data_IF_319206290029
#
_entry.id   IF_319206290029
#
_cell.length_a   1.000
_cell.length_b   1.000
_cell.length_c   1.000
_cell.angle_alpha   90.00
_cell.angle_beta   90.00
_cell.angle_gamma   90.00
#
_symmetry.space_group_name_H-M   'P 1'
#
loop_
_entity.id
_entity.type
_entity.pdbx_description
1 polymer ?
#
# COMPACT_ATOMS: atom_id res chain seq x y z
N UNK A 1 5.11 15.29 30.59
CA UNK A 1 5.74 15.43 31.92
C UNK A 1 5.60 14.01 32.62
N UNK A 2 6.30 14.08 33.44
CA UNK A 2 5.99 13.52 34.50
C UNK A 2 4.74 13.49 35.41
N UNK A 3 4.07 14.35 35.41
CA UNK A 3 3.01 15.17 36.14
C UNK A 3 1.67 14.17 35.41
N UNK A 4 2.03 13.89 34.42
CA UNK A 4 0.83 13.23 33.65
C UNK A 4 0.89 11.60 33.21
N UNK A 5 2.32 11.11 32.98
CA UNK A 5 2.84 9.92 32.77
C UNK A 5 2.63 9.56 34.27
N UNK A 6 2.91 9.85 35.16
CA UNK A 6 2.86 8.45 36.54
C UNK A 6 1.23 8.48 36.63
N UNK A 7 0.38 9.67 36.46
CA UNK A 7 -1.12 8.94 36.71
C UNK A 7 -1.22 7.59 35.75
N UNK A 8 -0.96 7.48 34.86
CA UNK A 8 -1.46 6.77 33.69
C UNK A 8 -0.59 5.26 34.33
N UNK A 9 0.73 5.36 34.46
CA UNK A 9 1.51 4.46 35.19
C UNK A 9 0.87 3.66 36.56
N UNK A 10 0.21 4.52 36.93
CA UNK A 10 -0.58 3.84 38.14
C UNK A 10 -1.73 3.26 37.59
N UNK A 11 -2.38 3.70 36.69
CA UNK A 11 -3.44 2.99 35.89
C UNK A 11 -2.99 1.38 35.64
N UNK A 12 -1.84 1.59 34.70
CA UNK A 12 -0.78 0.58 34.16
C UNK A 12 -0.66 -0.51 35.18
N UNK A 13 -0.08 -0.26 36.43
CA UNK A 13 0.14 -1.30 36.89
C UNK A 13 -1.05 -1.58 38.16
N UNK A 14 -2.21 -1.34 38.59
CA UNK A 14 -3.47 -1.23 38.81
C UNK A 14 -4.06 -2.38 38.18
N UNK A 15 -4.15 -2.35 36.70
CA UNK A 15 -4.74 -3.19 35.85
C UNK A 15 -3.91 -4.14 35.32
N UNK A 16 -2.26 -4.28 36.09
CA UNK A 16 -1.66 -5.40 35.94
C UNK A 16 -1.86 -6.39 36.97
N UNK A 17 -2.35 -5.76 38.23
CA UNK A 17 -2.51 -6.57 39.49
C UNK A 17 -3.95 -6.77 39.53
N UNK A 18 -4.89 -6.28 38.55
CA UNK A 18 -6.34 -6.80 38.45
C UNK A 18 -6.08 -7.43 37.00
N UNK A 19 -4.58 -8.10 36.75
CA UNK A 19 -5.02 -9.29 35.56
C UNK A 19 -5.85 -8.86 34.37
N UNK A 20 -6.26 -7.53 33.97
CA UNK A 20 -6.99 -6.99 32.93
C UNK A 20 -6.61 -6.93 31.52
N UNK A 21 -4.99 -7.36 31.26
CA UNK A 21 -4.36 -7.56 30.42
C UNK A 21 -2.47 -8.23 31.14
N UNK A 22 -2.10 -8.92 30.12
CA UNK A 22 -0.94 -9.04 30.14
C UNK A 22 0.16 -7.78 30.23
N UNK A 23 1.31 -8.61 30.94
CA UNK A 23 2.50 -7.36 31.16
C UNK A 23 3.02 -7.68 29.99
N UNK A 24 2.72 -6.40 28.68
CA UNK A 24 3.59 -6.42 27.53
C UNK A 24 4.60 -5.95 28.07
N UNK A 25 5.33 -6.12 26.41
CA UNK A 25 6.78 -6.58 26.51
C UNK A 25 7.70 -4.77 26.31
N UNK A 26 6.61 -3.84 25.59
CA UNK A 26 6.94 -2.20 25.90
C UNK A 26 5.52 -1.57 26.05
N UNK A 27 6.00 -0.37 26.65
CA UNK A 27 4.87 0.44 27.32
C UNK A 27 5.14 1.83 26.71
N UNK A 28 4.52 2.07 25.05
CA UNK A 28 5.02 3.08 24.59
C UNK A 28 3.73 4.51 24.86
N UNK A 29 4.96 5.38 25.56
CA UNK A 29 4.44 6.59 25.41
C UNK A 29 4.15 7.90 24.30
N UNK A 30 2.72 7.91 23.89
CA UNK A 30 3.01 8.12 22.81
C UNK A 30 2.22 9.83 23.30
N UNK A 31 3.15 11.05 23.51
CA UNK A 31 2.96 12.21 23.36
C UNK A 31 2.47 12.85 22.02
N UNK A 32 1.58 13.68 21.67
CA UNK A 32 1.72 14.53 20.75
C UNK A 32 2.99 15.74 20.44
N UNK A 33 3.79 16.17 21.32
CA UNK A 33 4.42 17.13 21.82
C UNK A 33 5.78 16.47 22.05
N UNK A 34 5.42 15.22 22.12
CA UNK A 34 6.84 15.03 22.90
C UNK A 34 6.76 14.60 24.15
N UNK A 35 7.85 13.98 25.15
CA UNK A 35 7.90 13.86 26.23
C UNK A 35 8.84 15.54 27.05
N UNK A 36 8.58 15.79 28.26
CA UNK A 36 9.44 17.16 28.00
C UNK A 36 10.49 16.59 28.98
N UNK A 37 11.73 17.50 29.16
CA UNK A 37 13.28 17.86 29.35
C UNK A 37 13.02 16.56 30.58
N UNK A 38 12.21 16.69 31.92
CA UNK A 38 12.27 15.90 32.92
C UNK A 38 12.05 14.13 32.97
N UNK A 39 11.31 14.39 32.02
CA UNK A 39 10.47 12.81 31.76
C UNK A 39 12.09 11.86 30.61
N UNK A 40 11.98 12.44 29.38
CA UNK A 40 13.37 12.43 28.81
C UNK A 40 14.58 11.83 29.52
N UNK A 41 14.79 12.88 30.73
CA UNK A 41 16.07 12.40 31.39
C UNK A 41 16.05 10.90 31.75
N UNK A 42 14.39 11.17 32.92
CA UNK A 42 14.14 9.88 33.55
C UNK A 42 13.93 8.53 32.58
N UNK A 43 13.49 8.74 31.37
CA UNK A 43 13.52 7.59 30.27
C UNK A 43 14.90 6.72 29.76
N UNK A 44 16.03 7.36 29.99
CA UNK A 44 17.35 7.58 30.05
C UNK A 44 17.98 6.58 30.94
N UNK A 45 17.04 6.81 32.19
CA UNK A 45 17.49 5.98 33.66
C UNK A 45 16.50 5.63 34.22
N UNK A 46 16.57 4.26 33.65
CA UNK A 46 15.31 3.22 34.13
C UNK A 46 15.17 2.99 35.82
N UNK A 47 16.43 3.07 36.43
CA UNK A 47 16.16 2.92 38.13
C UNK A 47 16.02 3.75 38.82
N UNK A 48 16.39 5.36 38.49
CA UNK A 48 16.06 6.38 38.67
C UNK A 48 14.85 6.75 38.65
N UNK A 49 14.10 6.43 37.20
CA UNK A 49 12.72 6.67 37.06
C UNK A 49 11.88 5.91 37.76
N UNK A 50 12.36 4.44 37.95
CA UNK A 50 11.22 3.50 39.11
C UNK A 50 11.46 4.35 40.14
N UNK A 51 12.59 4.20 40.89
CA UNK A 51 12.31 5.18 42.25
C UNK A 51 11.80 6.54 42.49
N UNK A 52 11.87 7.47 41.48
CA UNK A 52 11.49 9.02 41.20
C UNK A 52 10.05 8.29 41.55
N UNK A 53 9.69 7.43 40.93
CA UNK A 53 8.06 7.33 40.45
C UNK A 53 6.83 6.36 42.08
N UNK A 54 8.03 5.37 42.19
CA UNK A 54 7.68 4.91 43.64
C UNK A 54 7.38 6.47 45.09
N UNK A 55 8.27 7.06 44.81
CA UNK A 55 8.78 8.13 46.55
C UNK A 55 7.37 9.15 46.12
N UNK A 56 7.50 9.35 44.82
CA UNK A 56 6.02 11.02 44.64
C UNK A 56 5.03 9.72 44.84
N UNK A 57 4.71 8.72 44.19
CA UNK A 57 3.71 8.48 44.31
C UNK A 57 2.88 7.97 45.94
N UNK A 58 4.59 7.55 46.89
CA UNK A 58 4.29 7.60 48.84
C UNK A 58 3.98 8.77 48.85
N UNK A 59 4.45 9.75 48.89
CA UNK A 59 4.94 11.35 48.89
C UNK A 59 3.36 11.67 48.28
N UNK A 60 2.84 11.80 47.45
CA UNK A 60 1.44 12.04 46.75
C UNK A 60 2.47 13.32 45.64
N UNK A 61 3.25 13.20 45.51
CA UNK A 61 3.77 14.37 44.57
C UNK A 61 3.90 13.92 42.97
N UNK A 62 4.20 15.30 42.71
CA UNK A 62 3.87 15.15 40.94
C UNK A 62 2.50 14.73 39.92
N UNK A 63 1.46 15.48 40.70
CA UNK A 63 0.88 15.31 40.39
C UNK A 63 -0.20 13.53 40.91
N UNK A 64 -0.06 13.35 41.95
CA UNK A 64 -0.52 12.22 42.47
C UNK A 64 -1.12 12.49 43.55
N UNK A 65 -2.11 13.46 44.00
CA UNK A 65 -2.84 13.90 45.18
C UNK A 65 -3.50 12.90 45.77
N UNK A 66 -3.49 12.00 46.62
CA UNK A 66 -4.72 11.34 47.34
C UNK A 66 -4.67 9.92 46.64
N UNK A 67 -3.15 9.36 46.31
CA UNK A 67 -3.64 8.47 45.45
C UNK A 67 -2.57 7.24 46.04
N UNK A 68 -1.84 7.88 47.78
CA UNK A 68 -0.88 6.90 48.03
C UNK A 68 -1.14 5.49 48.38
N UNK A 69 -2.77 5.74 48.94
CA UNK A 69 -3.68 3.97 49.30
C UNK A 69 -3.46 3.35 48.48
N UNK A 70 -3.60 3.42 46.96
CA UNK A 70 -2.97 2.68 45.80
C UNK A 70 -1.72 1.81 45.55
N UNK A 71 -1.29 2.77 46.23
CA UNK A 71 0.24 1.86 46.39
C UNK A 71 0.61 0.61 47.16
N UNK A 72 -0.44 -0.86 46.90
CA UNK A 72 -0.43 -1.64 48.27
C UNK A 72 0.55 -2.04 47.75
N UNK A 73 0.84 -3.16 49.12
CA UNK A 73 1.95 -4.26 49.06
C UNK A 73 2.83 -5.25 47.45
N UNK A 74 1.58 -5.50 47.13
CA UNK A 74 1.48 -5.91 45.56
C UNK A 74 1.64 -5.17 44.44
N UNK A 75 0.71 -4.01 44.55
CA UNK A 75 1.51 -3.08 43.54
C UNK A 75 2.84 -2.77 43.45
N UNK A 76 3.80 -2.42 44.67
CA UNK A 76 5.18 -2.22 44.71
C UNK A 76 5.62 -2.82 44.18
N UNK A 77 4.92 -4.58 44.81
CA UNK A 77 5.78 -5.70 43.90
C UNK A 77 6.16 -5.84 42.63
N UNK A 78 4.62 -5.40 41.95
CA UNK A 78 4.88 -5.16 40.27
C UNK A 78 5.51 -4.07 39.37
N UNK A 79 5.47 -3.49 40.32
CA UNK A 79 6.16 -1.75 39.74
C UNK A 79 7.97 -2.61 40.17
N UNK A 80 8.29 -2.65 41.48
CA UNK A 80 9.56 -3.13 41.47
C UNK A 80 9.90 -3.94 40.23
N UNK A 81 9.62 -5.39 40.30
CA UNK A 81 10.07 -5.90 39.40
C UNK A 81 9.77 -5.81 37.81
N UNK A 82 9.32 -4.64 37.48
CA UNK A 82 8.62 -4.39 36.05
C UNK A 82 9.85 -3.41 35.69
N UNK A 83 10.03 -3.96 33.97
CA UNK A 83 11.46 -3.29 33.72
C UNK A 83 11.13 -2.02 32.77
N UNK A 84 11.77 -1.20 33.74
CA UNK A 84 11.39 0.67 33.07
C UNK A 84 11.77 0.85 31.93
N UNK A 85 13.19 -0.24 31.13
CA UNK A 85 13.34 -0.24 29.81
C UNK A 85 12.58 0.19 28.89
N UNK A 86 11.61 -1.06 29.22
CA UNK A 86 10.44 -1.13 28.66
C UNK A 86 9.65 -0.53 28.24
N UNK A 87 9.49 0.94 28.93
CA UNK A 87 8.73 2.36 28.72
C UNK A 87 9.37 3.20 28.01
N UNK A 88 8.98 2.90 27.05
CA UNK A 88 9.61 3.98 25.64
C UNK A 88 8.70 5.23 25.50
N UNK A 89 8.79 6.22 25.28
CA UNK A 89 8.57 7.36 24.19
C UNK A 89 8.62 6.95 22.47
N UNK A 90 6.88 7.29 21.98
CA UNK A 90 7.06 6.83 20.94
C UNK A 90 6.69 8.13 20.19
N UNK A 91 7.89 8.45 19.31
CA UNK A 91 8.22 10.52 18.70
C UNK A 91 7.05 9.98 17.58
N UNK A 92 6.68 11.31 17.22
CA UNK A 92 5.46 11.64 16.30
C UNK A 92 5.62 11.17 14.96
N UNK A 93 6.97 11.22 14.89
CA UNK A 93 7.75 10.74 13.64
C UNK A 93 7.44 9.15 13.48
N UNK A 94 7.60 8.33 14.64
CA UNK A 94 7.18 7.03 14.37
C UNK A 94 5.74 6.26 14.26
N UNK A 95 5.11 7.47 14.67
CA UNK A 95 4.08 7.08 14.54
C UNK A 95 3.48 7.28 12.91
N UNK A 96 3.93 8.56 12.48
CA UNK A 96 3.57 8.77 11.28
C UNK A 96 4.03 7.84 9.83
N UNK A 97 5.44 7.70 10.12
CA UNK A 97 6.21 6.23 9.59
C UNK A 97 5.14 4.76 9.41
N UNK A 98 4.94 4.74 10.74
CA UNK A 98 3.76 3.50 10.91
C UNK A 98 2.34 3.68 10.28
N UNK A 99 1.97 4.84 10.20
CA UNK A 99 0.92 5.43 9.75
C UNK A 99 1.08 5.19 8.09
N UNK A 100 2.05 5.85 7.55
CA UNK A 100 2.41 5.70 6.15
C UNK A 100 2.22 4.09 5.57
N UNK A 101 2.65 3.15 6.29
CA UNK A 101 2.25 1.54 5.76
C UNK A 101 1.27 1.31 5.29
N UNK A 102 -0.01 2.29 5.84
CA UNK A 102 -1.43 2.30 4.86
C UNK A 102 -1.29 3.47 4.23
N UNK A 103 -0.62 3.48 2.83
CA UNK A 103 -1.02 4.78 1.98
C UNK A 103 -2.30 5.23 1.54
N UNK A 104 -3.42 4.05 1.46
CA UNK A 104 -4.80 5.35 1.85
C UNK A 104 -5.09 5.58 2.44
N UNK A 105 -5.20 5.47 3.84
CA UNK A 105 -5.53 5.92 4.90
C UNK A 105 -4.32 7.25 5.40
N UNK A 106 -3.66 7.07 5.46
CA UNK A 106 -2.39 8.30 4.95
C UNK A 106 -2.59 9.46 3.55
N UNK A 107 -2.84 8.69 2.73
CA UNK A 107 -3.12 9.72 2.08
C UNK A 107 -4.89 10.74 2.17
N UNK A 108 -5.52 9.91 2.47
CA UNK A 108 -7.10 10.37 2.94
C UNK A 108 -7.06 11.67 4.02
N UNK A 109 -5.86 11.17 5.12
CA UNK A 109 -5.80 11.93 5.99
C UNK A 109 -4.95 13.42 5.82
N UNK A 110 -3.29 13.00 5.06
CA UNK A 110 -2.52 13.89 5.60
C UNK A 110 -2.63 14.66 3.75
N UNK A 111 -3.39 13.73 2.32
CA UNK A 111 -3.01 14.52 1.13
C UNK A 111 -1.50 14.03 0.70
N UNK A 112 -0.72 13.18 1.74
CA UNK A 112 0.48 12.48 1.02
C UNK A 112 0.68 11.49 -0.31
N UNK A 113 0.46 11.67 -1.28
CA UNK A 113 0.71 10.39 -2.19
C UNK A 113 1.90 9.78 -2.10
N UNK A 114 1.60 8.29 -1.84
CA UNK A 114 2.72 7.56 -1.71
C UNK A 114 3.54 7.26 -2.75
N UNK A 115 4.69 6.53 -3.06
CA UNK A 115 5.47 6.28 -4.28
C UNK A 115 5.09 4.93 -4.74
N UNK A 116 4.35 4.76 -6.39
CA UNK A 116 3.72 3.88 -6.56
C UNK A 116 4.69 2.46 -7.09
N UNK A 117 5.71 2.10 -6.58
CA UNK A 117 6.90 0.97 -6.23
C UNK A 117 7.18 0.65 -7.62
N UNK A 118 7.82 -1.04 -7.81
CA UNK A 118 7.97 -1.47 -9.12
C UNK A 118 7.15 -1.80 -9.29
N UNK A 119 6.67 -2.04 -10.98
CA UNK A 119 5.59 -2.95 -11.46
C UNK A 119 5.85 -4.31 -11.01
N UNK A 120 4.96 -5.29 -11.25
CA UNK A 120 4.80 -6.79 -11.03
C UNK A 120 5.55 -7.08 -11.90
N UNK A 121 6.32 -8.36 -11.45
CA UNK A 121 6.99 -9.46 -12.76
C UNK A 121 6.13 -9.54 -13.52
N UNK A 122 5.74 -9.86 -14.77
CA UNK A 122 5.40 -11.06 -15.50
C UNK A 122 5.90 -12.51 -15.52
N UNK A 123 4.91 -12.90 -14.62
CA UNK A 123 5.44 -14.62 -14.66
C UNK A 123 5.89 -15.39 -15.68
N UNK A 124 6.39 -16.70 -16.16
CA UNK A 124 6.82 -16.86 -17.32
C UNK A 124 5.69 -17.67 -18.16
N UNK A 125 4.72 -17.73 -17.13
CA UNK A 125 3.41 -18.24 -17.82
C UNK A 125 2.41 -18.25 -17.72
N UNK A 126 1.41 -17.66 -17.89
CA UNK A 126 0.62 -16.73 -18.32
C UNK A 126 -0.42 -16.98 -16.71
N UNK A 127 -1.38 -16.04 -16.20
CA UNK A 127 -2.14 -16.12 -15.17
C UNK A 127 -3.29 -16.15 -15.47
N UNK A 128 -4.26 -16.46 -14.33
CA UNK A 128 -5.91 -16.35 -14.68
C UNK A 128 -6.03 -15.14 -14.99
N UNK A 129 -5.47 -14.10 -14.74
CA UNK A 129 -5.82 -12.78 -14.87
C UNK A 129 -5.59 -11.65 -15.97
N UNK A 130 -4.55 -12.92 -16.96
CA UNK A 130 -4.12 -12.61 -17.93
C UNK A 130 -4.99 -13.28 -19.18
N UNK A 131 -5.94 -14.31 -19.05
CA UNK A 131 -6.25 -15.13 -19.49
C UNK A 131 -7.14 -14.79 -20.78
N UNK A 132 -8.11 -13.92 -21.08
CA UNK A 132 -9.11 -13.40 -21.46
C UNK A 132 -8.20 -12.81 -23.04
N UNK A 133 -6.98 -11.76 -22.37
CA UNK A 133 -6.57 -11.01 -23.54
C UNK A 133 -5.39 -11.78 -24.28
N UNK A 134 -4.93 -13.23 -23.44
CA UNK A 134 -3.57 -13.48 -23.85
C UNK A 134 -4.30 -14.94 -25.10
N UNK A 135 -5.55 -15.29 -25.29
CA UNK A 135 -6.51 -16.10 -25.59
C UNK A 135 -6.50 -14.59 -26.70
N UNK A 136 -6.99 -13.92 -26.73
CA UNK A 136 -7.51 -13.00 -27.96
C UNK A 136 -5.85 -12.62 -28.81
N UNK A 137 -4.65 -12.39 -28.07
CA UNK A 137 -3.67 -12.61 -28.89
C UNK A 137 -3.10 -13.20 -29.36
N UNK A 138 -3.38 -14.76 -29.12
CA UNK A 138 -3.20 -15.92 -29.81
C UNK A 138 -4.40 -15.97 -31.03
N UNK A 139 -5.29 -15.79 -30.84
CA UNK A 139 -6.81 -15.91 -32.41
C UNK A 139 -5.73 -14.54 -33.15
N UNK A 140 -5.20 -13.43 -32.68
CA UNK A 140 -4.55 -12.72 -33.29
C UNK A 140 -3.28 -12.71 -34.69
N UNK A 141 -2.52 -13.93 -33.82
CA UNK A 141 -1.49 -14.12 -33.86
C UNK A 141 -2.04 -15.46 -35.28
N UNK A 142 -2.85 -15.86 -34.90
CA UNK A 142 -3.52 -17.24 -35.71
C UNK A 142 -4.04 -16.91 -36.85
N UNK A 143 -4.56 -15.73 -36.66
CA UNK A 143 -4.93 -14.76 -38.39
C UNK A 143 -4.14 -14.95 -38.88
N UNK A 144 -3.00 -14.02 -38.14
CA UNK A 144 -1.38 -13.72 -39.29
C UNK A 144 -1.10 -14.48 -39.96
N UNK A 145 -1.33 -16.08 -39.12
CA UNK A 145 0.00 -16.84 -39.86
C UNK A 145 -1.04 -18.14 -40.82
N UNK A 146 -2.08 -17.98 -40.68
CA UNK A 146 -3.33 -18.61 -41.12
C UNK A 146 -3.45 -20.33 -40.39
N UNK A 147 -3.17 -20.17 -39.57
CA UNK A 147 -2.78 -21.76 -38.42
C UNK A 147 -4.07 -21.37 -36.96
N UNK A 148 -4.03 -22.31 -36.23
CA UNK A 148 -4.65 -22.11 -34.97
C UNK A 148 -3.50 -22.69 -33.85
N UNK A 149 -2.65 -21.54 -33.95
CA UNK A 149 -1.33 -21.77 -32.93
C UNK A 149 -1.86 -21.75 -31.79
N UNK A 150 -1.26 -22.86 -30.97
CA UNK A 150 -1.01 -23.04 -29.23
C UNK A 150 -0.11 -21.74 -28.46
N UNK A 151 -0.27 -21.55 -27.47
CA UNK A 151 1.05 -20.71 -26.83
C UNK A 151 2.54 -21.31 -27.39
N UNK A 152 2.87 -22.61 -26.61
CA UNK A 152 3.85 -23.19 -26.88
C UNK A 152 4.24 -22.86 -28.71
N UNK A 153 3.63 -23.22 -29.82
CA UNK A 153 3.59 -22.96 -31.01
C UNK A 153 4.38 -21.49 -31.75
N UNK A 154 3.44 -20.46 -30.91
CA UNK A 154 3.85 -19.35 -30.87
C UNK A 154 5.03 -18.64 -30.59
N UNK A 155 5.59 -19.67 -28.85
CA UNK A 155 6.66 -19.12 -28.35
C UNK A 155 7.81 -19.52 -29.03
N UNK A 156 7.72 -20.28 -29.95
CA UNK A 156 8.69 -21.13 -31.07
C UNK A 156 9.10 -20.19 -32.48
N UNK A 157 8.42 -19.32 -32.18
CA UNK A 157 8.16 -18.13 -33.62
C UNK A 157 9.12 -17.12 -32.94
N UNK A 158 10.60 -16.72 -33.19
CA UNK A 158 11.01 -15.15 -32.64
C UNK A 158 10.48 -13.85 -32.86
N UNK A 159 9.83 -13.56 -33.60
CA UNK A 159 8.93 -12.23 -34.28
C UNK A 159 7.56 -12.42 -32.98
N UNK A 160 6.69 -13.25 -33.32
CA UNK A 160 5.61 -13.58 -32.02
C UNK A 160 6.03 -13.52 -30.41
N UNK A 161 6.75 -14.47 -30.44
CA UNK A 161 7.22 -14.50 -29.02
C UNK A 161 7.59 -13.21 -28.62
N UNK A 162 8.60 -12.52 -29.25
CA UNK A 162 9.00 -11.01 -29.16
C UNK A 162 7.53 -9.86 -29.08
N UNK A 163 6.97 -9.96 -29.66
CA UNK A 163 6.00 -9.31 -29.45
C UNK A 163 4.68 -9.82 -28.64
N UNK A 164 4.80 -10.88 -28.33
CA UNK A 164 3.91 -11.05 -27.54
C UNK A 164 3.85 -11.05 -25.99
N UNK A 165 5.97 -10.91 -25.69
CA UNK A 165 6.36 -10.52 -24.51
C UNK A 165 6.16 -9.15 -24.06
N UNK A 166 6.10 -8.49 -25.66
CA UNK A 166 6.45 -6.90 -25.24
C UNK A 166 4.77 -6.34 -25.16
N UNK A 167 3.66 -6.95 -25.32
CA UNK A 167 1.91 -7.11 -25.02
C UNK A 167 2.19 -7.37 -23.59
N UNK A 168 2.98 -8.37 -22.86
CA UNK A 168 2.89 -8.88 -21.74
C UNK A 168 2.98 -7.68 -20.59
N UNK A 169 4.26 -7.33 -20.83
CA UNK A 169 5.03 -6.34 -20.29
C UNK A 169 4.04 -4.92 -20.50
N UNK A 170 3.17 -4.40 -21.40
CA UNK A 170 2.41 -3.71 -20.95
C UNK A 170 1.12 -4.08 -20.24
N UNK A 171 0.64 -5.35 -20.01
CA UNK A 171 -0.14 -5.48 -19.20
C UNK A 171 0.60 -5.21 -17.72
N UNK A 172 1.37 -5.82 -17.92
CA UNK A 172 2.14 -5.90 -16.77
C UNK A 172 2.63 -4.50 -15.73
N UNK A 173 3.08 -3.63 -16.69
CA UNK A 173 3.22 -1.95 -16.11
C UNK A 173 1.43 -1.64 -16.17
N UNK A 174 0.81 -2.10 -16.78
CA UNK A 174 -0.82 -1.47 -16.10
C UNK A 174 -1.24 -1.69 -15.12
N UNK A 175 -0.85 -3.04 -14.65
CA UNK A 175 -1.19 -3.91 -13.11
C UNK A 175 -0.61 -3.44 -12.01
N UNK A 176 0.92 -3.07 -11.89
CA UNK A 176 1.59 -2.06 -11.29
C UNK A 176 0.24 -0.77 -11.04
N UNK A 177 0.08 0.30 -12.33
CA UNK A 177 -0.68 1.13 -12.05
C UNK A 177 -1.94 0.93 -11.05
N UNK A 178 -2.62 -0.10 -12.04
CA UNK A 178 -4.07 -0.61 -10.85
C UNK A 178 -3.63 -0.86 -9.82
N UNK A 179 -2.74 -1.38 -9.08
CA UNK A 179 -1.95 -1.54 -8.03
C UNK A 179 -1.96 -0.25 -7.24
N UNK A 180 -1.56 0.66 -7.62
CA UNK A 180 -0.94 1.61 -6.91
C UNK A 180 -2.28 2.86 -6.87
N UNK A 181 -3.26 2.77 -7.37
CA UNK A 181 -4.28 3.15 -7.97
C UNK A 181 -5.14 2.60 -6.32
N UNK A 182 -5.66 1.38 -6.72
CA UNK A 182 -6.18 0.86 -5.54
C UNK A 182 -5.56 0.95 -4.12
N UNK A 183 -4.42 1.34 -3.92
CA UNK A 183 -3.54 1.53 -2.68
C UNK A 183 -3.25 3.12 -2.11
N UNK A 184 -4.03 3.84 -2.80
CA UNK A 184 -4.00 5.28 -3.05
C UNK A 184 -5.25 5.94 -2.97
N UNK A 185 -5.88 5.57 -4.34
CA UNK A 185 -6.87 6.48 -4.49
C UNK A 185 -8.31 5.74 -4.30
N UNK A 186 -8.17 4.06 -4.64
CA UNK A 186 -9.30 2.93 -4.76
C UNK A 186 -9.40 2.57 -6.18
N UNK A 187 -10.18 1.49 -6.40
CA UNK A 187 -10.54 0.88 -7.48
C UNK A 187 -11.19 1.91 -8.99
N UNK A 188 -11.91 2.89 -7.52
CA UNK A 188 -12.56 3.83 -9.48
C UNK A 188 -11.69 4.22 -10.11
N UNK A 189 -10.79 4.93 -9.49
CA UNK A 189 -9.61 6.00 -10.36
C UNK A 189 -9.22 5.00 -11.18
N UNK A 190 -8.85 3.99 -11.35
CA UNK A 190 -7.73 2.92 -12.67
C UNK A 190 -9.02 2.72 -13.42
N UNK A 191 -10.50 2.37 -13.25
CA UNK A 191 -11.90 2.51 -13.90
C UNK A 191 -11.80 3.40 -15.10
N UNK A 192 -11.88 4.70 -14.13
CA UNK A 192 -12.32 6.02 -14.76
C UNK A 192 -11.23 6.16 -15.63
N UNK A 193 -9.58 5.71 -15.74
CA UNK A 193 -8.57 6.04 -16.85
C UNK A 193 -9.15 5.13 -18.15
N UNK A 194 -9.22 3.71 -17.57
CA UNK A 194 -10.17 2.68 -18.80
C UNK A 194 -10.96 3.33 -19.51
N UNK A 195 -11.78 3.71 -19.03
CA UNK A 195 -12.94 4.41 -19.84
C UNK A 195 -12.65 5.66 -20.91
N UNK A 196 -11.47 6.35 -19.96
CA UNK A 196 -10.95 7.48 -20.94
C UNK A 196 -9.85 6.74 -21.98
N UNK A 197 -9.29 5.79 -21.60
CA UNK A 197 -8.58 5.52 -22.82
C UNK A 197 -9.45 5.01 -23.87
N UNK A 198 -10.78 3.89 -23.40
CA UNK A 198 -11.31 3.32 -24.23
C UNK A 198 -11.77 4.28 -25.62
N UNK A 199 -12.97 5.35 -24.90
CA UNK A 199 -13.28 6.36 -25.73
C UNK A 199 -11.90 7.13 -26.66
N UNK A 200 -10.46 7.16 -26.48
CA UNK A 200 -10.00 8.10 -26.53
C UNK A 200 -9.67 7.03 -28.40
N UNK A 201 -9.35 5.91 -28.30
CA UNK A 201 -8.86 4.85 -28.94
C UNK A 201 -10.05 4.06 -30.02
N UNK A 202 -11.23 4.03 -28.91
CA UNK A 202 -12.37 3.09 -29.79
C UNK A 202 -12.64 3.58 -31.60
N UNK A 203 -12.91 4.66 -32.05
CA UNK A 203 -12.40 4.97 -33.03
C UNK A 203 -11.79 4.44 -34.06
N UNK A 204 -10.21 4.58 -33.65
CA UNK A 204 -9.36 4.05 -34.26
C UNK A 204 -9.12 2.62 -34.55
N UNK A 205 -9.61 1.75 -33.43
CA UNK A 205 -9.92 0.28 -33.26
C UNK A 205 -10.84 -0.01 -33.97
N UNK A 206 -11.88 0.55 -34.81
CA UNK A 206 -12.96 0.21 -34.62
C UNK A 206 -13.17 0.67 -36.54
N UNK A 207 -11.89 1.36 -36.81
CA UNK A 207 -12.14 1.57 -38.41
C UNK A 207 -12.19 0.83 -39.23
N UNK A 208 -13.12 0.84 -40.06
CA UNK A 208 -13.47 -0.16 -41.45
C UNK A 208 -12.02 -0.22 -42.41
N UNK A 209 -10.72 0.31 -41.92
CA UNK A 209 -10.15 0.36 -43.23
C UNK A 209 -8.93 -0.80 -42.63
N UNK A 210 -9.65 -1.61 -41.49
CA UNK A 210 -8.40 -2.52 -40.82
C UNK A 210 -8.35 -4.03 -41.38
N UNK A 211 -8.00 -4.87 -41.66
CA UNK A 211 -7.87 -5.80 -42.74
C UNK A 211 -7.99 -6.96 -41.50
N UNK A 212 -6.85 -6.57 -40.49
CA UNK A 212 -6.55 -7.83 -39.67
C UNK A 212 -6.54 -7.46 -38.44
N UNK A 213 -7.16 -8.32 -37.66
CA UNK A 213 -7.08 -8.07 -35.67
C UNK A 213 -5.43 -7.23 -35.79
N UNK A 214 -4.48 -7.82 -36.21
CA UNK A 214 -3.27 -7.36 -35.70
C UNK A 214 -2.99 -5.47 -35.91
N UNK A 215 -3.89 -5.13 -37.00
CA UNK A 215 -4.27 -3.73 -37.52
C UNK A 215 -4.90 -3.24 -36.19
N UNK A 216 -5.83 -3.62 -35.81
CA UNK A 216 -6.78 -3.09 -34.82
C UNK A 216 -5.63 -3.38 -33.08
N UNK A 217 -5.04 -4.29 -33.03
CA UNK A 217 -3.99 -4.05 -31.61
C UNK A 217 -3.35 -3.30 -31.61
N UNK A 218 -2.50 -3.07 -32.89
CA UNK A 218 -1.56 -1.90 -33.34
C UNK A 218 -2.48 -0.94 -32.79
N UNK A 219 -3.17 -0.75 -33.47
CA UNK A 219 -3.97 0.81 -33.84
C UNK A 219 -4.90 0.95 -31.91
N UNK A 220 -4.61 0.10 -31.08
CA UNK A 220 -5.51 0.07 -30.09
C UNK A 220 -4.11 1.00 -29.35
N UNK A 221 -3.19 -0.30 -29.33
CA UNK A 221 -1.91 0.25 -28.16
C UNK A 221 -1.27 1.78 -28.98
N UNK A 222 -1.19 1.50 -29.85
CA UNK A 222 -0.19 3.39 -30.53
C UNK A 222 -1.38 4.42 -30.33
N UNK A 223 -2.52 3.88 -30.12
CA UNK A 223 -3.61 4.95 -30.15
C UNK A 223 -3.81 5.54 -28.71
N UNK A 224 -3.49 4.10 -27.84
CA UNK A 224 -3.59 4.65 -26.03
C UNK A 224 -1.94 5.24 -25.69
N UNK A 225 -0.65 4.79 -26.13
CA UNK A 225 0.37 5.27 -26.19
C UNK A 225 0.43 6.99 -26.46
N UNK A 226 -0.32 7.67 -27.76
CA UNK A 226 -0.38 8.75 -28.00
C UNK A 226 -1.53 9.71 -27.07
N UNK A 227 -2.36 9.19 -26.49
CA UNK A 227 -3.29 10.12 -25.30
C UNK A 227 -2.39 11.28 -24.38
N UNK A 228 -3.29 11.82 -23.99
CA UNK A 228 -2.58 12.89 -23.11
C UNK A 228 -4.21 12.86 -22.30
N UNK A 229 -4.30 12.39 -20.97
CA UNK A 229 -4.84 12.08 -19.63
C UNK A 229 -5.22 13.09 -18.50
N UNK A 230 -5.20 14.20 -19.02
CA UNK A 230 -5.15 15.08 -17.93
C UNK A 230 -5.93 15.32 -16.73
N UNK A 231 -6.57 14.78 -17.10
CA UNK A 231 -8.30 14.62 -16.25
C UNK A 231 -7.80 13.54 -15.14
N UNK A 232 -7.45 12.56 -14.91
CA UNK A 232 -6.58 11.58 -14.40
C UNK A 232 -6.06 11.69 -13.05
N UNK A 233 -6.49 11.33 -11.56
CA UNK A 233 -5.53 11.69 -10.91
C UNK A 233 -4.09 10.40 -10.98
N UNK A 234 -4.20 9.80 -11.82
CA UNK A 234 -2.94 8.65 -12.11
C UNK A 234 -1.76 9.61 -12.71
N UNK A 235 -2.05 10.41 -13.82
CA UNK A 235 -1.30 11.22 -14.75
C UNK A 235 0.33 11.06 -14.65
N UNK A 236 0.14 11.50 -13.36
CA UNK A 236 1.47 11.98 -12.78
C UNK A 236 2.55 10.56 -12.47
N UNK A 237 1.71 9.69 -12.53
CA UNK A 237 2.40 8.56 -12.47
C UNK A 237 2.81 7.39 -13.36
N UNK A 238 2.16 7.82 -14.57
CA UNK A 238 2.24 7.21 -15.63
C UNK A 238 3.57 6.87 -16.12
N UNK A 239 3.67 5.42 -16.95
CA UNK A 239 4.92 4.67 -17.40
C UNK A 239 4.51 4.76 -18.64
N UNK A 240 5.33 4.55 -19.83
CA UNK A 240 5.13 4.59 -21.21
C UNK A 240 3.87 3.50 -21.51
N UNK A 241 4.48 1.99 -20.78
CA UNK A 241 3.42 0.85 -21.12
C UNK A 241 2.76 1.52 -20.28
N UNK A 242 1.95 1.75 -19.66
CA UNK A 242 1.02 1.75 -18.80
C UNK A 242 -0.52 2.27 -19.78
N UNK A 243 -0.55 3.18 -20.50
CA UNK A 243 -1.69 3.27 -21.63
C UNK A 243 -1.83 2.51 -22.77
N UNK A 244 -0.88 1.58 -23.32
CA UNK A 244 -1.10 0.62 -23.75
C UNK A 244 -1.41 -0.79 -23.36
N UNK A 245 -0.84 -1.07 -21.87
CA UNK A 245 -1.72 -1.69 -21.15
C UNK A 245 -2.88 -1.96 -20.84
N UNK A 246 -3.38 -0.52 -20.74
CA UNK A 246 -5.12 -0.73 -20.57
C UNK A 246 -6.00 -1.15 -20.99
N UNK A 247 -5.55 -1.24 -22.78
CA UNK A 247 -6.21 -1.88 -23.83
C UNK A 247 -6.40 -3.59 -23.10
N UNK A 248 -5.27 -3.94 -23.31
CA UNK A 248 -5.41 -5.70 -22.16
C UNK A 248 -6.40 -5.49 -21.28
N UNK A 249 -6.75 -4.83 -19.70
CA UNK A 249 -7.10 -4.84 -19.55
C UNK A 249 -8.72 -4.79 -20.01
N UNK A 250 -9.08 -3.64 -20.82
CA UNK A 250 -10.30 -3.25 -21.75
C UNK A 250 -10.52 -4.74 -22.27
N UNK A 251 -9.75 -5.29 -22.91
CA UNK A 251 -9.62 -6.61 -23.45
C UNK A 251 -10.39 -7.56 -22.58
N UNK A 252 -9.52 -7.77 -21.31
CA UNK A 252 -9.98 -9.13 -20.52
C UNK A 252 -11.25 -8.65 -19.75
N UNK A 253 -12.18 -7.07 -19.96
CA UNK A 253 -13.44 -6.75 -18.78
C UNK A 253 -14.11 -6.66 -20.18
N UNK A 254 -13.71 -7.39 -21.70
CA UNK A 254 -14.53 -7.46 -22.80
C UNK A 254 -15.36 -6.19 -23.51
N UNK A 255 -14.76 -5.18 -22.90
CA UNK A 255 -15.22 -3.98 -23.50
C UNK A 255 -14.32 -3.45 -25.04
N UNK A 256 -13.16 -4.51 -25.09
CA UNK A 256 -12.14 -3.85 -26.38
C UNK A 256 -12.29 -5.68 -27.05
N UNK A 257 -12.21 -5.50 -28.20
CA UNK A 257 -11.74 -6.68 -28.77
C UNK A 257 -10.95 -6.69 -30.18
N UNK A 258 -10.12 -7.65 -30.84
CA UNK A 258 -9.35 -7.54 -31.99
C UNK A 258 -10.08 -7.83 -32.86
N UNK A 259 -9.84 -9.23 -32.34
CA UNK A 259 -10.62 -10.32 -33.72
C UNK A 259 -11.71 -10.09 -33.26
N UNK A 260 -12.54 -9.61 -34.37
CA UNK A 260 -13.87 -10.05 -34.73
C UNK A 260 -15.02 -11.07 -35.52
#
# INVERSE_FOLDING_TARGET
MPTDVFKELIKFFKHLEAGTYPAPRHYYLCAPRGVGNDLHNLLSKPDEFKQRLLDDWRAEKTGLKGRAKELTPTVEQLVKAFEFKNILECQTRDLLEWHALDQKAHFELFGFEGERGDDPFAPDTPTAEEQIYVEELLRVYSELSGDDLTLDQLMVSDSYSEHFQSQRAFFYCAEGLKIFSRDTYGEAEFDALLDMVLIGIKSKVNSPRHKTALDRLEAGTEGAQQLVVNDSDLTPKLRPGDLPGTCHHLVNRRRLKWVK
#
